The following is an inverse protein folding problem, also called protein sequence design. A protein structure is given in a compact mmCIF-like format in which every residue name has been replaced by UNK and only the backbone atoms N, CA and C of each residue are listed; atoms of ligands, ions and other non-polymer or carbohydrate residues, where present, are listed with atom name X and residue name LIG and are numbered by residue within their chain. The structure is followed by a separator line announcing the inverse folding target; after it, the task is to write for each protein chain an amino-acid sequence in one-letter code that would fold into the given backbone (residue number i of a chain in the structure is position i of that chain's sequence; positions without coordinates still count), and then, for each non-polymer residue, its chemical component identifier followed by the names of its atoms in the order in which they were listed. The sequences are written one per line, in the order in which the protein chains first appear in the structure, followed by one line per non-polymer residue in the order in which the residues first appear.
data_IF_482854268668
#
_entry.id   IF_482854268668
#
_cell.length_a   1.000
_cell.length_b   1.000
_cell.length_c   1.000
_cell.angle_alpha   90.00
_cell.angle_beta   90.00
_cell.angle_gamma   90.00
#
_symmetry.space_group_name_H-M   'P 1'
#
loop_
_entity.id
_entity.type
_entity.pdbx_description
1 polymer ?
#
# COMPACT_ATOMS: atom_id res chain seq x y z
N UNK A 1 -3.38 -26.91 5.77
CA UNK A 1 -3.89 -26.00 5.19
C UNK A 1 -5.36 -25.58 5.17
N UNK A 2 -6.10 -24.89 5.64
CA UNK A 2 -7.25 -24.51 5.05
C UNK A 2 -7.91 -24.51 3.87
N UNK A 3 -8.73 -25.57 3.24
CA UNK A 3 -9.07 -25.12 2.03
C UNK A 3 -10.15 -23.66 1.45
N UNK A 4 -9.66 -22.85 1.28
CA UNK A 4 -10.66 -21.72 0.76
C UNK A 4 -10.95 -21.65 -0.34
N UNK A 5 -12.39 -21.64 -0.37
CA UNK A 5 -12.81 -21.23 -1.60
C UNK A 5 -12.65 -19.98 -2.37
N UNK A 6 -12.37 -19.73 -3.64
CA UNK A 6 -12.19 -18.87 -4.32
C UNK A 6 -13.22 -17.57 -4.55
N UNK A 7 -12.41 -16.73 -4.30
CA UNK A 7 -14.06 -15.39 -4.17
C UNK A 7 -14.41 -15.31 -5.14
N UNK A 8 -15.49 -15.64 -5.72
CA UNK A 8 -16.27 -15.39 -7.22
C UNK A 8 -16.53 -14.13 -7.66
N UNK A 9 -15.87 -13.96 -8.91
CA UNK A 9 -15.46 -12.64 -9.47
C UNK A 9 -16.09 -12.48 -10.93
N UNK A 10 -16.90 -13.98 -11.12
CA UNK A 10 -17.54 -14.04 -12.17
C UNK A 10 -18.55 -12.80 -12.77
N UNK A 11 -19.58 -12.09 -12.09
CA UNK A 11 -19.96 -10.82 -12.21
C UNK A 11 -18.98 -9.60 -12.47
N UNK A 12 -17.97 -10.05 -12.59
CA UNK A 12 -16.71 -9.10 -13.17
C UNK A 12 -16.32 -9.28 -14.88
N UNK A 13 -16.98 -10.39 -15.26
CA UNK A 13 -16.22 -11.03 -16.74
C UNK A 13 -16.17 -10.06 -17.71
N UNK A 14 -17.26 -9.30 -18.02
CA UNK A 14 -17.66 -8.36 -18.72
C UNK A 14 -16.41 -7.19 -18.42
N UNK A 15 -15.84 -6.98 -17.44
CA UNK A 15 -14.86 -5.96 -17.15
C UNK A 15 -13.62 -6.56 -17.41
N UNK A 16 -12.70 -5.47 -17.93
CA UNK A 16 -11.08 -6.21 -18.63
C UNK A 16 -9.97 -5.28 -17.80
N UNK A 17 -9.12 -5.36 -17.45
CA UNK A 17 -8.17 -4.92 -16.84
C UNK A 17 -6.96 -5.02 -17.60
N UNK A 18 -6.10 -4.03 -17.86
CA UNK A 18 -4.76 -4.00 -19.12
C UNK A 18 -3.68 -4.09 -17.93
N UNK A 19 -3.06 -5.10 -18.52
CA UNK A 19 -2.05 -5.37 -17.80
C UNK A 19 -0.26 -4.48 -18.54
N UNK A 20 0.91 -5.02 -17.41
CA UNK A 20 1.65 -4.05 -17.52
C UNK A 20 2.34 -3.82 -18.95
N UNK A 21 2.03 -5.47 -19.71
CA UNK A 21 2.58 -5.63 -20.95
C UNK A 21 2.03 -4.72 -22.05
N UNK A 22 0.77 -4.69 -21.70
CA UNK A 22 -0.42 -4.02 -22.33
C UNK A 22 -1.24 -5.17 -23.48
N UNK A 23 -1.41 -6.29 -22.53
CA UNK A 23 -2.62 -7.17 -23.16
C UNK A 23 -3.53 -6.88 -22.22
N UNK A 24 -4.67 -8.12 -22.09
CA UNK A 24 -5.72 -7.33 -21.69
C UNK A 24 -6.45 -8.87 -21.01
N UNK A 25 -6.97 -9.19 -19.65
CA UNK A 25 -7.13 -9.99 -19.14
C UNK A 25 -8.99 -9.49 -18.42
N UNK A 26 -9.82 -10.44 -18.38
CA UNK A 26 -10.87 -10.39 -17.74
C UNK A 26 -11.00 -10.09 -16.15
N UNK A 27 -11.76 -9.53 -15.55
CA UNK A 27 -11.45 -9.28 -13.82
C UNK A 27 -11.77 -10.61 -13.31
N UNK A 28 -11.99 -11.28 -13.66
CA UNK A 28 -12.33 -12.71 -12.88
C UNK A 28 -11.44 -14.07 -13.08
N UNK A 29 -10.27 -12.80 -14.28
CA UNK A 29 -9.57 -14.20 -14.56
C UNK A 29 -8.05 -13.61 -13.49
N UNK A 30 -7.57 -14.89 -12.94
CA UNK A 30 -6.29 -14.88 -11.93
C UNK A 30 -5.24 -14.05 -12.70
N UNK A 31 -4.72 -13.27 -11.94
CA UNK A 31 -3.03 -12.32 -12.74
C UNK A 31 -2.43 -12.62 -11.55
N UNK A 32 -1.25 -13.08 -11.99
CA UNK A 32 0.13 -13.07 -11.12
C UNK A 32 1.47 -12.72 -11.10
N UNK A 33 2.19 -12.04 -11.27
CA UNK A 33 3.95 -11.93 -11.09
C UNK A 33 4.44 -11.42 -10.26
N UNK A 34 5.72 -11.78 -10.29
CA UNK A 34 6.52 -11.81 -9.12
C UNK A 34 8.00 -11.50 -9.69
N UNK A 35 8.78 -10.83 -8.77
CA UNK A 35 10.08 -10.58 -8.70
C UNK A 35 10.93 -10.64 -7.66
N UNK A 36 11.74 -11.40 -7.61
CA UNK A 36 12.23 -11.59 -6.18
C UNK A 36 13.31 -9.91 -6.14
N UNK A 37 12.95 -9.37 -4.98
CA UNK A 37 13.15 -7.89 -4.43
C UNK A 37 14.73 -8.62 -3.70
N UNK A 38 14.76 -9.32 -3.13
CA UNK A 38 16.31 -10.09 -2.16
C UNK A 38 16.32 -11.65 -1.87
N UNK A 39 17.47 -11.53 -1.10
CA UNK A 39 17.03 -13.09 -0.77
C UNK A 39 15.92 -13.55 0.03
N UNK A 40 15.31 -14.36 0.12
CA UNK A 40 14.14 -14.78 0.32
C UNK A 40 12.91 -13.42 0.27
N UNK A 41 12.85 -12.39 -0.76
CA UNK A 41 12.09 -11.43 -0.26
C UNK A 41 11.53 -11.61 -2.06
N UNK A 42 9.67 -11.52 -2.23
CA UNK A 42 9.39 -11.42 -3.68
C UNK A 42 8.47 -10.32 -3.28
N UNK A 43 8.17 -9.05 -4.45
CA UNK A 43 7.23 -8.50 -4.63
C UNK A 43 6.43 -9.22 -5.51
N UNK A 44 5.03 -9.35 -5.71
CA UNK A 44 3.94 -9.84 -6.36
C UNK A 44 3.12 -8.31 -6.75
N UNK A 45 2.56 -8.95 -8.28
CA UNK A 45 1.22 -7.84 -8.92
C UNK A 45 0.79 -8.99 -8.74
N UNK A 46 -0.83 -8.64 -8.29
CA UNK A 46 -1.99 -9.23 -8.77
C UNK A 46 -2.41 -7.84 -9.54
N UNK A 47 -3.60 -7.15 -8.66
CA UNK A 47 -4.63 -6.03 -9.24
C UNK A 47 -4.53 -5.14 -7.95
N UNK A 48 -4.37 -3.87 -7.83
CA UNK A 48 -3.87 -2.58 -7.51
C UNK A 48 -2.68 -2.75 -7.43
N UNK A 49 -2.02 -2.32 -5.83
CA UNK A 49 -0.45 -2.29 -5.34
C UNK A 49 0.15 -3.36 -5.24
N UNK A 50 1.48 -3.21 -5.31
CA UNK A 50 2.39 -4.82 -4.90
C UNK A 50 1.75 -5.20 -3.68
N UNK A 51 2.15 -6.37 -3.37
CA UNK A 51 1.84 -7.16 -2.39
C UNK A 51 3.39 -8.27 -2.09
N UNK A 52 4.24 -7.96 -0.90
CA UNK A 52 5.13 -8.71 -0.65
C UNK A 52 4.91 -10.39 -0.14
N UNK A 53 6.38 -10.96 -0.10
CA UNK A 53 5.90 -12.29 0.55
C UNK A 53 7.66 -12.17 1.23
N UNK A 54 8.15 -12.41 2.47
CA UNK A 54 9.01 -12.64 3.50
C UNK A 54 9.10 -13.32 3.68
N UNK A 55 9.97 -14.45 3.17
CA UNK A 55 10.66 -15.67 3.92
C UNK A 55 11.50 -15.57 5.01
N UNK A 56 11.07 -16.33 6.07
CA UNK A 56 11.94 -17.00 7.22
C UNK A 56 12.01 -18.15 7.18
N UNK A 57 12.91 -18.77 8.19
CA UNK A 57 12.96 -19.95 8.78
C UNK A 57 12.04 -21.17 8.93
N UNK A 58 10.67 -21.15 9.45
CA UNK A 58 9.95 -21.75 10.06
C UNK A 58 8.80 -21.71 8.64
N UNK A 59 8.55 -20.13 8.51
CA UNK A 59 7.38 -19.68 7.77
C UNK A 59 7.72 -18.23 7.37
N UNK A 60 6.95 -17.85 5.80
CA UNK A 60 6.85 -17.02 5.28
C UNK A 60 5.51 -15.81 5.48
N UNK A 61 5.89 -14.28 5.98
CA UNK A 61 5.06 -13.49 6.24
C UNK A 61 4.74 -12.98 4.77
N UNK A 62 3.50 -12.66 4.30
CA UNK A 62 3.00 -12.04 3.23
C UNK A 62 2.35 -10.82 3.87
N UNK A 63 2.92 -9.46 2.92
CA UNK A 63 2.49 -8.35 3.42
C UNK A 63 1.48 -7.83 1.87
N UNK A 64 0.11 -7.09 2.68
CA UNK A 64 -0.66 -6.92 1.80
C UNK A 64 -1.32 -7.77 0.64
N UNK A 65 -2.08 -7.98 0.19
CA UNK A 65 -3.29 -9.27 -0.75
C UNK A 65 -3.85 -8.65 -1.62
N UNK A 66 -3.45 -7.37 -2.50
CA UNK A 66 -4.24 -7.00 -3.58
C UNK A 66 -5.59 -7.38 -3.38
N UNK A 67 -6.25 -6.62 -4.36
CA UNK A 67 -7.70 -7.16 -4.50
C UNK A 67 -8.07 -7.91 -6.08
N UNK A 68 -7.16 -8.55 -6.58
CA UNK A 68 -7.79 -8.99 -7.97
C UNK A 68 -7.98 -10.51 -7.65
N UNK A 69 -8.66 -11.74 -8.63
CA UNK A 69 -9.08 -12.45 -8.90
C UNK A 69 -7.63 -14.02 -8.68
N UNK A 70 -8.25 -14.73 -8.16
CA UNK A 70 -6.98 -15.82 -7.88
C UNK A 70 -7.19 -15.95 -6.19
N UNK A 71 -5.95 -17.09 -6.19
CA UNK A 71 -6.21 -17.15 -4.78
C UNK A 71 -4.39 -16.74 -4.34
N UNK A 72 -4.22 -15.39 -4.47
CA UNK A 72 -2.80 -14.95 -3.70
C UNK A 72 -1.94 -15.47 -2.59
N UNK A 73 -2.65 -16.22 -1.96
CA UNK A 73 -1.76 -16.87 -1.06
C UNK A 73 -1.25 -18.43 -1.21
N UNK A 74 -1.90 -19.02 -2.02
CA UNK A 74 -1.37 -20.39 -3.12
C UNK A 74 -0.46 -19.63 -3.83
N UNK A 75 -0.51 -18.86 -4.42
CA UNK A 75 0.43 -17.83 -5.25
C UNK A 75 1.42 -18.19 -4.54
N UNK A 76 1.59 -16.65 -3.74
CA UNK A 76 3.27 -16.60 -2.37
C UNK A 76 3.13 -17.95 -1.98
N UNK A 77 2.88 -19.16 -2.01
CA UNK A 77 3.18 -20.51 -1.49
C UNK A 77 3.63 -21.07 -2.12
N UNK A 78 3.34 -20.96 -3.80
CA UNK A 78 4.57 -21.74 -4.80
C UNK A 78 5.82 -21.02 -4.87
N UNK A 79 6.16 -19.84 -4.11
CA UNK A 79 7.58 -19.23 -4.11
C UNK A 79 8.27 -19.69 -3.46
N UNK A 80 7.97 -20.27 -2.25
CA UNK A 80 8.56 -21.18 -1.28
C UNK A 80 8.17 -22.19 -0.60
N UNK A 81 8.94 -22.65 -0.10
CA UNK A 81 8.77 -24.34 0.71
C UNK A 81 8.29 -23.76 2.27
N UNK A 82 8.60 -22.95 2.72
CA UNK A 82 7.66 -22.07 4.41
C UNK A 82 6.27 -21.75 4.06
N UNK A 83 5.82 -22.21 5.09
CA UNK A 83 4.08 -22.46 4.93
C UNK A 83 3.88 -20.77 4.96
N UNK A 84 2.83 -20.63 4.16
CA UNK A 84 2.45 -18.99 4.01
C UNK A 84 0.83 -19.03 4.89
N UNK A 85 0.94 -18.39 6.28
CA UNK A 85 -0.09 -19.04 7.00
C UNK A 85 -0.63 -17.55 7.19
N UNK A 86 0.05 -16.20 7.30
CA UNK A 86 -0.37 -15.02 7.80
C UNK A 86 0.32 -13.85 6.81
N UNK A 87 -0.94 -12.99 6.91
CA UNK A 87 -0.56 -12.09 6.74
C UNK A 87 -0.16 -10.86 7.61
N UNK A 88 0.33 -9.20 6.96
CA UNK A 88 0.30 -8.22 7.59
C UNK A 88 -0.10 -7.23 6.68
N UNK A 89 -1.23 -6.48 7.26
CA UNK A 89 -1.63 -5.26 6.28
C UNK A 89 -1.09 -4.23 6.79
N UNK A 90 -0.39 -3.29 5.70
CA UNK A 90 -0.12 -1.69 5.99
C UNK A 90 -0.80 -0.89 6.36
N UNK A 91 -2.16 -1.15 6.12
CA UNK A 91 -3.31 -0.13 6.11
C UNK A 91 -4.61 -0.71 5.43
N UNK A 92 -5.92 -0.01 5.79
CA UNK A 92 -6.88 -0.68 5.78
C UNK A 92 -7.99 -0.15 3.79
N UNK A 93 -7.34 -0.07 3.23
CA UNK A 93 -7.43 -0.06 1.87
C UNK A 93 -7.91 -1.06 1.46
N UNK A 94 -8.73 -1.18 -0.15
CA UNK A 94 -9.44 -2.57 -0.26
C UNK A 94 -8.24 -3.47 -1.08
N UNK A 95 -7.82 -2.82 -1.78
CA UNK A 95 -5.95 -3.46 -2.61
C UNK A 95 -5.51 -3.83 -1.48
N UNK A 96 -5.36 -3.47 -0.25
CA UNK A 96 -4.23 -4.01 0.41
C UNK A 96 -5.06 -5.34 1.59
N UNK A 97 -6.05 -5.00 1.47
CA UNK A 97 -6.93 -6.10 2.64
C UNK A 97 -8.00 -6.98 1.98
N UNK A 98 -8.42 -6.84 0.82
CA UNK A 98 -9.73 -7.75 -0.14
C UNK A 98 -9.14 -9.27 -0.01
N UNK A 99 -8.24 -9.48 0.07
CA UNK A 99 -7.60 -10.98 -0.42
C UNK A 99 -7.50 -11.53 1.48
N UNK A 100 -7.36 -11.08 2.35
CA UNK A 100 -6.99 -11.58 3.91
C UNK A 100 -7.90 -12.93 3.73
N UNK A 101 -8.94 -13.35 3.58
CA UNK A 101 -9.67 -14.36 3.05
C UNK A 101 -8.85 -15.46 2.68
N UNK A 102 -8.27 -16.05 2.33
CA UNK A 102 -7.14 -16.60 1.87
C UNK A 102 -6.43 -16.89 2.99
N UNK A 103 -5.85 -16.16 3.92
CA UNK A 103 -4.69 -16.48 5.36
C UNK A 103 -5.92 -17.34 6.35
N UNK A 104 -4.70 -17.26 7.04
CA UNK A 104 -5.37 -18.04 8.90
C UNK A 104 -5.23 -17.13 9.53
N UNK A 105 -4.66 -15.96 9.43
CA UNK A 105 -4.46 -14.45 10.28
C UNK A 105 -4.45 -13.44 9.70
N UNK A 106 -4.56 -12.33 9.63
CA UNK A 106 -4.18 -11.21 9.12
C UNK A 106 -3.60 -10.49 10.68
N UNK A 107 -2.57 -9.68 10.79
CA UNK A 107 -2.08 -8.61 11.61
C UNK A 107 -2.26 -7.21 10.47
N UNK A 108 -3.01 -6.14 11.46
CA UNK A 108 -2.68 -4.53 11.26
C UNK A 108 -2.99 -3.99 12.64
N UNK A 109 -2.80 -2.52 12.60
CA UNK A 109 -2.84 -1.98 13.59
C UNK A 109 -4.55 -1.93 13.72
N UNK A 110 -4.78 -1.13 14.86
CA UNK A 110 -6.63 -1.24 15.57
C UNK A 110 -7.03 -0.51 14.65
N UNK A 111 -6.50 0.51 14.39
CA UNK A 111 -7.23 1.56 13.22
C UNK A 111 -7.64 1.23 11.81
N UNK A 112 -6.82 0.19 11.38
CA UNK A 112 -7.23 -0.37 9.85
C UNK A 112 -8.40 -1.69 10.71
N UNK A 113 -7.69 -2.21 11.93
CA UNK A 113 -9.24 -3.21 11.95
C UNK A 113 -10.31 -2.88 12.26
N UNK A 114 -10.58 -2.02 12.01
CA UNK A 114 -12.28 -1.09 11.75
C UNK A 114 -12.69 -1.60 10.17
N UNK A 115 -11.74 -0.48 9.74
CA UNK A 115 -12.09 -1.07 7.93
C UNK A 115 -11.61 -1.84 7.27
N UNK A 116 -10.52 -2.70 7.88
CA UNK A 116 -10.78 -3.99 6.65
C UNK A 116 -11.13 -4.78 5.92
N UNK A 117 -10.75 -4.78 4.93
CA UNK A 117 -11.77 -5.58 4.35
C UNK A 117 -13.51 -5.59 3.63
N UNK A 118 -13.76 -3.76 4.08
CA UNK A 118 -15.30 -2.93 2.78
C UNK A 118 -14.68 -2.89 1.57
N UNK A 119 -15.48 -3.49 0.97
CA UNK A 119 -15.28 -3.59 -0.76
C UNK A 119 -15.46 -1.94 -1.19
N UNK A 120 -14.61 -1.94 -1.97
CA UNK A 120 -14.36 -0.48 -2.95
C UNK A 120 -15.91 -1.30 -3.81
N UNK A 121 -16.55 0.30 -4.63
CA UNK A 121 -17.54 0.23 -5.30
C UNK A 121 -18.09 -0.78 -6.59
N UNK A 122 -16.66 -0.93 -7.35
CA UNK A 122 -16.12 -1.56 -8.22
C UNK A 122 -16.48 -2.94 -7.94
N UNK A 123 -16.27 -3.49 -6.74
CA UNK A 123 -16.50 -4.67 -6.18
C UNK A 123 -17.88 -5.12 -5.40
N UNK A 124 -18.71 -4.19 -5.96
CA UNK A 124 -20.02 -4.26 -5.22
C UNK A 124 -20.94 -5.58 -5.53
N UNK A 125 -21.26 -6.53 -4.14
CA UNK A 125 -22.06 -7.67 -4.67
C UNK A 125 -21.42 -8.87 -4.80
N UNK A 126 -19.40 -8.61 -4.55
CA UNK A 126 -19.04 -10.09 -4.87
C UNK A 126 -18.46 -9.87 -3.12
N UNK A 127 -18.85 -11.52 -2.63
CA UNK A 127 -18.52 -11.82 -1.09
C UNK A 127 -16.63 -11.98 -1.02
N UNK A 128 -16.55 -11.27 -0.30
CA UNK A 128 -15.11 -11.38 0.25
C UNK A 128 -15.32 -11.91 1.67
N UNK A 129 -14.59 -12.80 1.96
CA UNK A 129 -14.77 -14.10 3.27
C UNK A 129 -13.86 -12.98 4.40
N UNK A 130 -14.30 -13.15 5.42
CA UNK A 130 -13.67 -12.38 6.82
C UNK A 130 -13.68 -13.50 7.52
N UNK A 131 -13.20 -14.64 7.55
CA UNK A 131 -13.20 -15.97 8.63
C UNK A 131 -11.59 -16.29 8.68
N UNK A 132 -11.19 -14.89 9.03
CA UNK A 132 -9.52 -15.46 9.47
C UNK A 132 -9.39 -14.66 10.48
N UNK A 133 -8.66 -14.83 11.33
CA UNK A 133 -8.34 -14.30 12.72
C UNK A 133 -7.40 -12.88 12.41
N UNK A 134 -8.14 -11.74 12.99
CA UNK A 134 -7.30 -10.48 13.52
C UNK A 134 -6.75 -10.04 14.50
N UNK A 135 -5.07 -9.93 13.99
CA UNK A 135 -4.37 -9.62 15.07
C UNK A 135 -4.80 -8.38 15.24
N UNK A 136 -4.65 -6.95 15.97
CA UNK A 136 -4.24 -5.95 16.23
C UNK A 136 -2.74 -6.39 16.90
N UNK A 137 -1.77 -5.47 16.62
CA UNK A 137 -0.62 -4.79 16.44
C UNK A 137 -0.51 -3.56 16.74
N UNK A 138 0.67 -3.11 16.68
CA UNK A 138 0.77 -1.71 17.16
C UNK A 138 2.91 -1.34 17.08
N UNK A 139 2.94 -0.40 17.22
CA UNK A 139 4.47 0.51 17.13
C UNK A 139 5.66 -0.60 17.89
N UNK A 140 6.55 -0.67 17.54
CA UNK A 140 7.29 -1.51 18.12
C UNK A 140 7.30 -3.64 18.10
N UNK A 141 6.12 -3.69 17.49
CA UNK A 141 5.70 -5.21 17.29
C UNK A 141 6.93 -5.67 15.97
N UNK A 142 7.36 -7.25 16.60
CA UNK A 142 8.07 -7.67 15.91
C UNK A 142 7.40 -8.75 15.53
N UNK A 143 7.71 -9.29 14.20
CA UNK A 143 7.83 -10.67 13.24
C UNK A 143 9.05 -11.07 13.51
N UNK A 144 9.04 -12.45 14.43
CA UNK A 144 10.02 -13.57 14.69
C UNK A 144 10.43 -14.29 13.38
N UNK A 145 10.60 -14.30 12.06
CA UNK A 145 10.88 -14.92 11.29
C UNK A 145 12.35 -15.87 11.36
N UNK A 146 12.45 -15.89 12.61
CA UNK A 146 14.35 -16.85 12.74
C UNK A 146 15.08 -15.97 12.80
N UNK A 147 15.85 -15.99 12.03
CA UNK A 147 17.33 -15.02 11.92
C UNK A 147 17.07 -13.75 11.48
N UNK A 148 15.76 -13.54 10.97
CA UNK A 148 15.21 -12.23 11.02
C UNK A 148 13.83 -11.70 11.05
N UNK A 149 14.24 -10.60 11.51
CA UNK A 149 12.97 -9.95 12.14
C UNK A 149 12.37 -8.46 11.09
N UNK A 150 11.21 -8.46 11.43
CA UNK A 150 10.44 -7.43 10.49
C UNK A 150 9.80 -6.50 12.21
N UNK A 151 10.13 -5.18 11.95
CA UNK A 151 9.70 -4.67 13.23
C UNK A 151 8.82 -3.66 12.72
N UNK A 152 7.57 -3.72 13.16
CA UNK A 152 6.81 -2.38 12.84
C UNK A 152 6.57 -1.00 13.61
N UNK A 153 6.81 0.05 12.70
CA UNK A 153 6.27 1.12 13.24
C UNK A 153 5.09 1.88 12.73
N UNK A 154 4.19 2.15 13.71
CA UNK A 154 3.34 2.83 13.01
C UNK A 154 3.90 4.87 12.12
N UNK A 155 2.91 4.96 11.24
CA UNK A 155 3.08 5.91 10.49
C UNK A 155 1.74 6.58 9.83
N UNK A 156 0.78 7.53 10.83
CA UNK A 156 -0.40 7.36 10.04
C UNK A 156 -0.41 8.47 9.43
N UNK A 157 -0.31 8.60 8.00
CA UNK A 157 -0.81 9.81 7.52
C UNK A 157 -1.83 9.61 6.54
N UNK A 158 -1.43 8.81 4.83
CA UNK A 158 -1.96 7.93 3.84
C UNK A 158 -3.27 7.34 4.56
N UNK A 159 -3.42 6.55 5.04
CA UNK A 159 -4.11 5.92 6.39
C UNK A 159 -4.31 6.34 7.60
N UNK A 160 -5.09 6.66 8.74
CA UNK A 160 -5.59 6.52 9.55
C UNK A 160 -4.83 5.37 10.60
N UNK A 161 -4.70 4.45 10.12
CA UNK A 161 -4.05 2.92 10.78
C UNK A 161 -2.24 2.75 10.24
N UNK A 162 -1.95 3.37 9.21
CA UNK A 162 -1.02 3.05 8.56
C UNK A 162 0.23 2.42 9.44
N UNK A 163 0.95 1.65 8.56
CA UNK A 163 2.10 1.08 9.53
C UNK A 163 3.23 0.81 8.48
N UNK A 164 4.31 0.66 8.77
CA UNK A 164 5.58 0.56 8.08
C UNK A 164 6.25 -1.11 8.74
N UNK A 165 7.17 -1.55 7.44
CA UNK A 165 8.21 -2.74 8.30
C UNK A 165 9.31 -3.07 8.18
N UNK A 166 10.10 -2.80 9.02
CA UNK A 166 11.38 -2.42 8.96
C UNK A 166 12.30 -3.68 9.02
N UNK A 167 12.96 -4.07 7.85
CA UNK A 167 13.91 -5.00 7.28
C UNK A 167 15.69 -5.06 7.42
N UNK A 168 15.98 -4.89 8.39
CA UNK A 168 17.38 -4.75 8.77
C UNK A 168 18.44 -5.88 8.09
N UNK A 169 18.00 -7.25 8.06
CA UNK A 169 18.42 -8.21 7.17
C UNK A 169 19.04 -8.18 5.90
N UNK A 170 17.61 -7.42 5.15
CA UNK A 170 17.34 -7.26 3.75
C UNK A 170 17.81 -6.09 3.20
N UNK A 171 17.84 -4.74 4.36
CA UNK A 171 18.02 -3.76 4.50
C UNK A 171 16.80 -2.73 3.26
N UNK A 172 15.60 -3.44 3.90
CA UNK A 172 14.21 -3.14 3.34
C UNK A 172 13.23 -2.24 4.03
N UNK A 173 12.58 -1.45 3.84
CA UNK A 173 11.12 -0.85 4.49
C UNK A 173 9.98 -1.42 3.31
N UNK A 174 9.39 -1.66 3.87
CA UNK A 174 8.02 -1.98 3.72
C UNK A 174 6.84 -0.80 3.80
N UNK A 175 6.66 0.11 2.84
CA UNK A 175 5.61 1.05 3.29
C UNK A 175 4.34 1.56 3.03
N UNK A 176 3.96 -0.04 2.21
CA UNK A 176 2.50 0.08 1.41
C UNK A 176 2.18 1.92 0.29
N UNK A 177 1.34 2.59 0.76
CA UNK A 177 1.50 3.69 0.01
C UNK A 177 2.30 5.08 0.78
N UNK A 178 2.21 4.77 1.96
CA UNK A 178 2.80 6.20 2.79
C UNK A 178 3.87 6.65 2.23
N UNK A 179 4.90 6.21 1.82
CA UNK A 179 6.17 6.12 1.23
C UNK A 179 5.97 6.10 -0.03
N UNK A 180 6.56 6.77 -1.59
CA UNK A 180 6.67 6.71 -2.72
C UNK A 180 7.63 8.14 -3.07
N UNK A 181 8.34 7.75 -4.84
CA UNK A 181 8.69 8.86 -5.04
C UNK A 181 7.63 9.86 -5.58
N UNK A 182 8.07 11.29 -5.49
CA UNK A 182 7.28 12.76 -6.04
C UNK A 182 6.25 13.18 -4.96
N UNK A 183 5.26 13.85 -5.54
CA UNK A 183 4.52 14.67 -4.72
C UNK A 183 4.11 14.11 -3.59
N UNK A 184 4.00 14.22 -2.42
CA UNK A 184 3.21 13.82 -1.34
C UNK A 184 2.19 14.70 -0.77
N UNK A 185 0.69 14.60 -0.86
CA UNK A 185 -0.04 15.14 0.08
C UNK A 185 -0.01 14.36 1.20
N UNK A 186 -0.34 15.20 1.95
CA UNK A 186 -0.56 14.87 3.48
C UNK A 186 -2.24 14.87 3.77
N UNK A 187 -2.43 13.33 4.39
CA UNK A 187 -3.98 13.60 5.00
C UNK A 187 -4.03 14.10 6.37
N UNK A 188 -2.88 13.71 6.82
CA UNK A 188 -2.56 14.22 8.27
C UNK A 188 -1.78 15.70 8.55
N UNK A 189 -1.18 16.35 9.82
CA UNK A 189 -0.47 17.02 9.58
C UNK A 189 0.60 17.20 9.92
N UNK A 190 1.08 18.56 9.04
CA UNK A 190 2.55 18.45 8.69
C UNK A 190 3.51 17.80 10.06
N UNK A 191 3.60 18.72 11.43
CA UNK A 191 4.25 18.27 12.47
C UNK A 191 4.37 16.79 12.64
N UNK A 192 3.01 16.12 12.59
CA UNK A 192 2.69 14.52 12.70
C UNK A 192 3.31 13.56 11.97
N UNK A 193 3.44 14.27 10.57
CA UNK A 193 4.33 13.60 9.50
C UNK A 193 5.35 13.49 9.80
N UNK A 194 5.78 14.89 10.06
CA UNK A 194 7.41 14.83 9.71
C UNK A 194 8.03 14.31 11.68
N UNK A 195 7.41 14.10 12.49
CA UNK A 195 7.66 13.24 13.54
C UNK A 195 7.58 11.73 13.03
N UNK A 196 6.63 11.35 11.88
CA UNK A 196 6.75 9.74 11.53
C UNK A 196 7.98 9.51 11.32
N UNK A 197 8.15 10.53 10.24
CA UNK A 197 9.67 10.21 9.35
C UNK A 197 11.25 10.63 10.24
N UNK A 198 11.07 11.10 11.03
CA UNK A 198 12.04 11.72 12.63
C UNK A 198 12.26 10.26 12.92
N UNK A 199 11.22 9.42 13.32
CA UNK A 199 11.23 7.81 14.19
C UNK A 199 12.15 7.17 12.87
N UNK A 200 12.00 7.61 11.62
CA UNK A 200 12.56 6.16 10.32
C UNK A 200 13.85 7.08 10.46
N UNK A 201 14.10 8.45 10.42
CA UNK A 201 15.25 8.78 10.18
C UNK A 201 16.20 8.35 11.19
N UNK A 202 16.25 8.29 11.92
CA UNK A 202 17.09 7.23 13.35
C UNK A 202 17.03 6.06 13.25
N UNK A 203 16.50 5.24 11.80
CA UNK A 203 16.68 4.49 11.54
C UNK A 203 18.12 4.29 10.45
N UNK A 204 18.00 4.95 9.22
CA UNK A 204 18.07 5.30 8.20
C UNK A 204 19.28 4.53 7.83
N UNK A 205 20.55 4.04 8.32
CA UNK A 205 21.28 3.26 8.31
C UNK A 205 21.13 1.72 8.09
N UNK A 206 19.81 1.56 8.78
CA UNK A 206 19.50 -0.15 8.40
C UNK A 206 18.94 -0.36 7.51
N UNK A 207 18.44 0.68 6.22
CA UNK A 207 17.53 -0.01 5.02
C UNK A 207 18.48 0.98 3.69
N UNK A 208 18.45 0.74 2.67
CA UNK A 208 18.60 1.08 1.57
C UNK A 208 17.23 1.03 0.63
N UNK A 209 16.17 0.44 0.46
CA UNK A 209 15.15 0.41 -0.30
C UNK A 209 14.08 0.34 -0.01
N UNK A 210 13.19 1.04 -0.27
CA UNK A 210 11.66 1.35 0.22
C UNK A 210 10.77 0.28 -0.91
N UNK A 211 10.15 -0.43 -0.29
CA UNK A 211 9.18 -1.51 -0.88
C UNK A 211 7.91 -0.70 -0.64
N UNK A 212 7.41 -0.03 -1.72
CA UNK A 212 6.10 0.62 -1.18
C UNK A 212 4.99 -0.06 -2.08
N UNK A 213 3.60 0.16 -2.30
CA UNK A 213 2.88 -0.15 -3.06
C UNK A 213 2.64 -0.41 -4.26
N UNK A 214 3.32 0.90 -4.79
CA UNK A 214 3.93 1.67 -6.59
C UNK A 214 4.70 0.96 -6.86
N UNK A 215 5.43 0.57 -5.69
CA UNK A 215 6.76 -0.25 -6.65
C UNK A 215 7.97 0.40 -5.85
N UNK A 216 9.39 -0.16 -6.14
CA UNK A 216 10.31 0.06 -5.19
C UNK A 216 10.70 1.45 -5.35
N UNK A 217 11.54 2.15 -4.46
CA UNK A 217 12.45 3.50 -4.32
C UNK A 217 13.50 3.50 -3.77
N UNK A 218 14.44 4.53 -4.23
CA UNK A 218 15.50 4.55 -3.10
C UNK A 218 15.03 5.42 -1.88
N UNK A 219 15.27 4.39 -0.26
CA UNK A 219 15.38 4.81 0.70
C UNK A 219 15.53 6.58 1.15
N UNK A 220 16.43 6.83 0.01
CA UNK A 220 16.88 8.17 0.31
C UNK A 220 15.27 9.51 -0.04
N UNK A 221 14.33 8.90 -0.13
CA UNK A 221 12.88 9.49 -0.24
C UNK A 221 12.14 10.10 1.31
N UNK A 222 12.87 9.48 2.07
CA UNK A 222 12.68 10.02 3.44
C UNK A 222 13.08 11.12 4.08
N UNK A 223 15.28 11.24 3.33
CA UNK A 223 15.54 12.41 3.81
C UNK A 223 15.20 13.19 2.93
N UNK A 224 14.92 13.10 1.95
CA UNK A 224 14.04 14.56 0.93
C UNK A 224 12.74 15.05 1.49
N UNK A 225 11.96 14.38 2.13
CA UNK A 225 10.64 14.50 2.64
C UNK A 225 10.73 14.78 4.21
N UNK A 226 11.69 14.33 5.03
CA UNK A 226 11.89 15.07 5.72
C UNK A 226 12.80 16.74 6.30
N UNK A 227 13.44 16.84 5.14
CA UNK A 227 14.09 17.95 4.52
C UNK A 227 13.36 18.83 4.18
N UNK A 228 12.12 18.62 3.61
CA UNK A 228 10.93 19.23 2.89
C UNK A 228 10.22 19.75 4.72
N UNK A 229 9.97 18.88 4.87
CA UNK A 229 9.06 19.03 6.27
C UNK A 229 9.69 19.78 7.10
N UNK A 230 10.67 20.26 7.66
CA UNK A 230 11.73 20.51 8.80
C UNK A 230 11.73 22.20 7.86
N UNK A 231 11.92 22.35 6.67
CA UNK A 231 11.94 23.72 5.51
C UNK A 231 10.52 24.08 5.82
N UNK A 232 9.25 23.49 5.97
CA UNK A 232 7.96 24.33 6.18
C UNK A 232 7.96 24.32 7.49
N UNK A 233 8.48 23.62 8.09
CA UNK A 233 8.39 23.83 9.92
C UNK A 233 9.19 24.60 10.04
N UNK A 234 10.20 25.24 9.85
CA UNK A 234 11.15 26.51 9.92
C UNK A 234 10.56 27.66 9.49
N UNK A 235 9.25 27.36 8.90
CA UNK A 235 8.57 28.68 8.39
C UNK A 235 8.31 29.34 6.92
N UNK A 236 8.77 28.67 6.32
CA UNK A 236 8.92 28.69 4.53
C UNK A 236 7.32 28.05 4.39
N UNK A 237 6.54 28.90 4.25
CA UNK A 237 5.10 28.46 3.51
C UNK A 237 4.97 28.35 2.20
N UNK A 238 4.25 27.62 1.75
CA UNK A 238 4.14 27.07 -0.02
C UNK A 238 3.63 27.78 -0.60
N UNK A 239 3.21 27.93 -2.06
CA UNK A 239 2.25 28.42 -2.73
C UNK A 239 0.92 27.54 -2.43
N UNK A 240 -0.25 28.54 -3.17
CA UNK A 240 -2.07 27.61 -3.18
C UNK A 240 -1.18 26.31 -4.56
N UNK A 241 -1.45 25.04 -3.85
CA UNK A 241 -1.03 24.20 -5.14
C UNK A 241 -2.17 24.40 -6.27
N UNK A 242 -1.79 24.49 -7.78
CA UNK A 242 -2.41 24.01 -8.98
C UNK A 242 -3.33 23.66 -9.13
N UNK A 243 -4.25 23.68 -9.38
CA UNK A 243 -5.88 23.03 -9.39
C UNK A 243 -4.65 21.58 -10.03
N UNK A 244 -4.72 20.66 -9.33
CA UNK A 244 -4.55 19.19 -10.90
C UNK A 244 -5.56 18.18 -10.69
N UNK A 245 -5.82 17.74 -12.13
CA UNK A 245 -6.95 16.91 -12.02
C UNK A 245 -6.09 15.99 -12.30
N UNK A 246 -5.73 15.00 -11.24
CA UNK A 246 -5.63 13.60 -11.07
C UNK A 246 -6.15 13.17 -12.20
N UNK A 247 -5.90 12.01 -13.34
CA UNK A 247 -6.74 11.40 -14.48
C UNK A 247 -6.06 10.38 -14.36
N UNK A 248 -6.92 9.23 -13.71
CA UNK A 248 -6.67 7.93 -14.09
C UNK A 248 -6.89 7.66 -15.79
N UNK A 249 -5.81 7.10 -16.36
CA UNK A 249 -5.83 6.90 -18.02
C UNK A 249 -7.21 5.95 -18.00
N UNK A 250 -8.01 7.00 -19.50
CA UNK A 250 -8.79 6.37 -20.08
C UNK A 250 -8.09 4.98 -20.95
N UNK A 251 -8.64 4.08 -20.26
CA UNK A 251 -8.13 2.44 -21.16
C UNK A 251 -9.38 2.06 -21.98
N UNK A 252 -9.38 1.64 -23.12
CA UNK A 252 -10.55 1.32 -23.87
C UNK A 252 -10.16 -0.61 -24.24
N UNK A 253 -10.81 -0.80 -24.03
CA UNK A 253 -10.07 -2.84 -24.36
C UNK A 253 -10.52 -3.07 -25.65
N UNK A 254 -10.06 -4.39 -26.18
CA UNK A 254 -9.97 -4.66 -27.84
C UNK A 254 -11.42 -4.91 -28.46
N UNK A 255 -12.55 -4.59 -27.64
CA UNK A 255 -14.27 -4.79 -27.88
C UNK A 255 -14.60 -3.36 -27.56
N UNK A 256 -13.75 -2.47 -27.57
CA UNK A 256 -14.80 -1.15 -27.25
C UNK A 256 -15.07 -0.50 -25.81
N UNK A 257 -14.83 -1.67 -24.82
CA UNK A 257 -15.40 -1.48 -23.33
C UNK A 257 -14.47 -0.79 -22.64
N UNK A 258 -14.83 -0.31 -21.26
CA UNK A 258 -13.59 0.38 -20.82
C UNK A 258 -13.12 -1.03 -19.77
N UNK A 259 -11.49 -0.78 -19.75
CA UNK A 259 -10.46 -1.48 -19.06
C UNK A 259 -9.89 -0.24 -17.90
N UNK A 260 -9.81 -1.15 -16.76
CA UNK A 260 -9.35 -0.40 -15.73
C UNK A 260 -7.71 -1.31 -15.86
N UNK A 261 -6.60 -0.39 -15.22
CA UNK A 261 -5.33 -0.34 -15.08
C UNK A 261 -4.69 -1.47 -13.91
N UNK A 262 -3.71 -2.06 -13.90
CA UNK A 262 -3.67 -3.04 -12.96
C UNK A 262 -3.29 -2.61 -11.91
N UNK A 263 -2.84 -1.57 -12.05
CA UNK A 263 -1.19 -1.64 -11.16
C UNK A 263 -2.15 0.25 -10.58
N UNK A 264 -3.70 0.75 -10.64
CA UNK A 264 -4.18 1.75 -10.25
C UNK A 264 -5.29 1.33 -9.44
N UNK A 265 -5.80 2.24 -8.56
CA UNK A 265 -7.26 1.93 -8.24
C UNK A 265 -8.05 2.39 -9.60
N UNK A 266 -9.45 1.40 -9.25
CA UNK A 266 -10.53 1.75 -10.24
C UNK A 266 -10.85 3.75 -9.61
N UNK A 267 -11.32 4.02 -11.13
CA UNK A 267 -11.82 5.44 -10.82
C UNK A 267 -13.21 5.49 -9.94
N UNK A 268 -13.74 4.39 -9.62
CA UNK A 268 -15.29 4.58 -9.11
C UNK A 268 -14.78 4.11 -7.35
N UNK A 269 -13.55 3.99 -7.16
CA UNK A 269 -13.00 3.32 -5.82
C UNK A 269 -12.58 4.68 -5.28
N UNK A 270 -12.12 5.43 -6.34
CA UNK A 270 -11.58 6.69 -5.24
C UNK A 270 -12.50 8.18 -5.02
N UNK A 271 -11.66 8.63 -3.81
CA UNK A 271 -12.59 9.68 -2.94
C UNK A 271 -11.55 11.02 -4.02
N UNK A 272 -12.17 11.44 -4.59
CA UNK A 272 -11.89 12.90 -5.07
C UNK A 272 -13.48 13.93 -4.43
N UNK A 273 -11.82 14.89 -3.44
CA UNK A 273 -12.61 15.86 -3.43
C UNK A 273 -12.88 16.94 -4.18
N UNK A 274 -14.33 17.22 -4.77
CA UNK A 274 -15.22 16.91 -6.08
C UNK A 274 -14.77 18.77 -6.36
N UNK A 275 -14.93 19.05 -7.92
CA UNK A 275 -14.55 20.09 -8.22
C UNK A 275 -15.15 21.72 -7.63
N UNK A 276 -14.05 22.20 -7.48
CA UNK A 276 -14.75 23.43 -6.28
C UNK A 276 -14.08 23.40 -5.00
N UNK A 277 -13.68 22.19 -4.58
CA UNK A 277 -12.73 22.18 -3.57
C UNK A 277 -12.34 23.74 -3.00
N UNK A 278 -12.75 24.37 -1.80
CA UNK A 278 -11.89 25.15 -1.58
C UNK A 278 -10.28 24.77 -1.49
N UNK A 279 -9.55 25.20 -2.57
CA UNK A 279 -8.21 25.04 -2.22
C UNK A 279 -7.03 26.11 -1.21
N UNK A 280 -7.78 27.08 -0.63
CA UNK A 280 -7.09 28.45 -0.27
C UNK A 280 -6.61 27.89 1.27
N UNK A 281 -6.77 27.02 1.49
CA UNK A 281 -5.90 26.59 2.74
C UNK A 281 -5.00 25.55 2.63
N UNK A 282 -4.51 24.76 1.30
CA UNK A 282 -3.42 23.75 1.02
C UNK A 282 -2.29 24.43 0.70
N UNK A 283 -1.39 24.42 0.99
CA UNK A 283 0.36 24.94 0.57
C UNK A 283 0.89 23.72 -0.11
N UNK A 284 1.85 23.95 -1.26
CA UNK A 284 2.57 23.15 -1.61
C UNK A 284 3.53 23.77 -1.56
N UNK A 285 4.86 23.18 -1.08
CA UNK A 285 6.23 23.27 -1.22
C UNK A 285 7.43 22.03 -2.19
N UNK A 286 7.65 22.79 -2.43
CA UNK A 286 9.25 21.85 -3.98
C UNK A 286 10.68 22.44 -2.73
N UNK A 287 10.78 21.69 -2.10
CA UNK A 287 12.36 21.54 -1.32
C UNK A 287 13.16 20.42 -1.19
N UNK A 288 14.42 20.39 -1.64
CA UNK A 288 15.26 19.19 -1.33
C UNK A 288 15.01 17.79 -2.27
N UNK A 289 14.18 18.47 -3.49
CA UNK A 289 13.81 17.57 -4.99
C UNK A 289 13.03 16.47 -4.53
N UNK A 290 11.73 17.15 -3.31
CA UNK A 290 10.57 16.63 -3.49
C UNK A 290 9.70 17.74 -3.18
N UNK A 291 8.08 17.64 -3.39
CA UNK A 291 7.08 18.23 -3.17
C UNK A 291 5.98 17.47 -1.86
N UNK A 292 5.86 18.52 -0.95
CA UNK A 292 4.91 18.33 0.40
C UNK A 292 3.94 19.22 -0.09
N UNK A 293 2.47 17.96 -0.16
CA UNK A 293 1.34 19.46 -0.28
C UNK A 293 0.31 19.38 0.90
N UNK A 294 0.02 20.12 1.87
CA UNK A 294 -0.55 20.36 3.35
C UNK A 294 -1.80 21.12 3.97
N UNK A 295 -2.29 21.20 4.70
CA UNK A 295 -3.19 21.60 4.73
C UNK A 295 -2.88 22.70 6.27
N UNK A 296 -2.98 23.82 5.97
CA UNK A 296 -2.57 24.33 6.92
C UNK A 296 -3.66 25.30 7.90
N UNK A 297 -4.80 24.42 7.92
CA UNK A 297 -5.84 24.45 9.07
C UNK A 297 -5.74 22.76 10.28
N UNK A 298 -4.58 21.88 9.61
CA UNK A 298 -4.27 21.05 10.16
C UNK A 298 -3.32 20.74 11.20
N UNK A 299 -2.58 22.49 11.76
CA UNK A 299 -1.72 22.98 12.67
C UNK A 299 -2.36 22.26 14.00
N UNK A 300 -1.85 21.17 14.29
CA UNK A 300 -2.53 20.38 15.52
C UNK A 300 -1.18 20.72 16.34
N UNK A 301 -2.01 21.16 17.56
CA UNK A 301 -1.02 21.37 19.06
C UNK A 301 0.40 20.32 19.32
#
# INVERSE_FOLDING_TARGET
MKSVKLIDFSSRHEQYIQNPDGSFSHMDEAYFESVKTAPGTWRILSSGDFSYLVEGENEALAIDTGYGAGNIREYMQSLTEKPVKSVVNTHDHFDHTANNGYFEQAFMSQETGRLATIPSPSFAGITFPQDYKRIIIGEGYIFHLGERDLEVFAFPDHAAGSIVLLDRRERLLFSGDELTEGEKHLNGGLTSFAENLRKLAAHRGEFDTLCAGQGHFDAAVIDRLLACAEYILDGHEGEIPRPHKFRLPEITAPDGSRAYHRQMPHPEDMHFDGEGADMSYLRQVEYAGTSITYDIRLREK
#
